data_IF_702424563844
#
_entry.id   IF_702424563844
#
_cell.length_a   1.000
_cell.length_b   1.000
_cell.length_c   1.000
_cell.angle_alpha   90.00
_cell.angle_beta   90.00
_cell.angle_gamma   90.00
#
_symmetry.space_group_name_H-M   'P 1'
#
loop_
_entity.id
_entity.type
_entity.pdbx_description
1 polymer ?
#
# COMPACT_ATOMS: atom_id res chain seq x y z
N UNK A 1 5.94 29.93 -2.55
CA UNK A 1 5.61 31.42 -1.68
C UNK A 1 4.74 32.35 -2.25
N UNK A 2 4.38 33.16 -1.32
CA UNK A 2 3.34 34.11 -2.10
C UNK A 2 3.50 34.69 -3.05
N UNK A 3 5.06 35.32 -3.25
CA UNK A 3 5.42 35.96 -4.32
C UNK A 3 5.18 35.56 -5.72
N UNK A 4 5.10 34.37 -5.62
CA UNK A 4 5.09 33.32 -7.12
C UNK A 4 3.51 33.45 -7.74
N UNK A 5 2.61 33.40 -6.42
CA UNK A 5 1.06 33.48 -6.95
C UNK A 5 0.79 34.75 -7.87
N UNK A 6 1.36 36.18 -6.98
CA UNK A 6 0.88 36.99 -7.65
C UNK A 6 1.24 37.40 -8.75
N UNK A 7 2.77 36.72 -9.19
CA UNK A 7 3.37 37.31 -10.58
C UNK A 7 2.46 36.48 -12.02
N UNK A 8 1.61 35.10 -11.30
CA UNK A 8 0.89 34.70 -12.35
C UNK A 8 -0.20 35.33 -12.55
N UNK A 9 -1.45 36.10 -11.65
CA UNK A 9 -2.24 36.58 -11.72
C UNK A 9 -3.35 36.04 -11.48
N UNK A 10 -3.55 35.54 -10.57
CA UNK A 10 -4.75 34.78 -9.38
C UNK A 10 -4.26 35.34 -8.36
N UNK A 11 -6.04 35.84 -7.69
CA UNK A 11 -6.45 37.05 -6.93
C UNK A 11 -5.74 36.95 -5.65
N UNK A 12 -6.16 35.63 -5.03
CA UNK A 12 -6.32 35.15 -3.57
C UNK A 12 -5.10 33.95 -3.65
N UNK A 13 -4.16 33.90 -2.59
CA UNK A 13 -3.67 33.06 -2.33
C UNK A 13 -3.27 32.60 -0.75
N UNK A 14 -3.68 32.26 0.00
CA UNK A 14 -3.99 31.78 1.50
C UNK A 14 -3.27 30.47 2.01
N UNK A 15 -2.22 30.88 2.57
CA UNK A 15 -1.40 29.47 3.08
C UNK A 15 -2.57 29.35 4.98
N UNK A 16 -3.40 28.23 5.04
CA UNK A 16 -3.60 27.90 5.87
C UNK A 16 -2.63 27.03 7.04
N UNK A 17 -2.40 27.49 8.24
CA UNK A 17 -0.90 27.07 9.43
C UNK A 17 0.23 26.40 8.71
N UNK A 18 0.38 26.83 7.01
CA UNK A 18 1.40 26.12 6.85
C UNK A 18 0.89 24.29 5.85
N UNK A 19 -0.08 24.28 5.71
CA UNK A 19 -0.37 22.84 5.16
C UNK A 19 -0.97 22.86 4.37
N UNK A 20 -2.35 23.74 4.03
CA UNK A 20 -3.03 23.89 2.81
C UNK A 20 -2.37 24.97 2.03
N UNK A 21 -2.48 25.33 0.94
CA UNK A 21 -2.33 26.25 -0.10
C UNK A 21 -3.50 26.48 -1.31
N UNK A 22 -4.17 28.00 -1.18
CA UNK A 22 -5.32 27.84 -2.25
C UNK A 22 -5.00 28.82 -3.09
N UNK A 23 -5.83 28.95 -4.08
CA UNK A 23 -5.69 30.15 -5.07
C UNK A 23 -7.40 30.19 -5.64
N UNK A 24 -7.83 31.28 -5.95
CA UNK A 24 -9.03 32.00 -5.62
C UNK A 24 -9.39 32.43 -7.36
N UNK A 25 -9.94 32.16 -8.16
CA UNK A 25 -10.09 32.45 -9.35
C UNK A 25 -11.08 33.94 -9.62
N UNK A 26 -11.60 34.08 -8.72
CA UNK A 26 -12.58 35.04 -8.55
C UNK A 26 -12.73 35.76 -7.12
N UNK A 27 -13.86 36.29 -6.63
CA UNK A 27 -14.32 36.63 -5.28
C UNK A 27 -16.12 36.23 -5.10
N UNK A 28 -16.17 35.45 -6.18
CA UNK A 28 -17.89 35.13 -6.65
C UNK A 28 -18.09 34.17 -5.12
N UNK A 29 -19.01 33.79 -5.50
CA UNK A 29 -19.79 32.12 -4.45
C UNK A 29 -18.81 30.91 -5.11
N UNK A 30 -18.53 30.41 -3.98
CA UNK A 30 -17.23 29.53 -4.00
C UNK A 30 -18.18 27.73 -4.26
N UNK A 31 -17.71 27.58 -5.48
CA UNK A 31 -19.10 26.49 -6.56
C UNK A 31 -18.06 24.84 -6.54
N UNK A 32 -16.39 25.55 -6.74
CA UNK A 32 -15.74 24.17 -7.80
C UNK A 32 -14.65 24.21 -7.05
N UNK A 33 -14.13 23.25 -6.11
CA UNK A 33 -12.81 23.08 -5.85
C UNK A 33 -12.18 21.94 -6.84
N UNK A 34 -10.43 22.29 -6.68
CA UNK A 34 -9.59 21.62 -7.96
C UNK A 34 -8.87 21.18 -6.46
N UNK A 35 -8.64 20.00 -6.38
CA UNK A 35 -7.84 19.06 -4.94
C UNK A 35 -6.81 18.80 -5.75
N UNK A 36 -5.60 19.16 -5.51
CA UNK A 36 -4.42 18.66 -5.91
C UNK A 36 -3.31 18.41 -4.51
N UNK A 37 -2.13 18.39 -5.16
CA UNK A 37 -0.77 18.12 -3.73
C UNK A 37 0.34 18.33 -4.52
N UNK A 38 1.31 18.42 -3.07
CA UNK A 38 2.44 19.00 -3.31
C UNK A 38 3.52 18.15 -2.94
N UNK A 39 3.33 17.60 -2.02
CA UNK A 39 4.36 16.24 -1.59
C UNK A 39 4.31 15.01 -2.49
N UNK A 40 5.35 14.43 -2.33
CA UNK A 40 5.94 13.30 -3.20
C UNK A 40 6.01 12.11 -2.01
N UNK A 41 5.94 10.48 -3.22
CA UNK A 41 6.48 9.64 -1.87
C UNK A 41 7.84 9.64 -2.48
N UNK A 42 8.68 8.75 -1.61
CA UNK A 42 10.49 8.79 -1.28
C UNK A 42 10.73 8.51 -2.36
N UNK A 43 11.88 8.76 -3.29
CA UNK A 43 12.53 8.95 -4.34
C UNK A 43 12.69 7.26 -5.26
N UNK A 44 12.91 6.38 -3.93
CA UNK A 44 13.11 5.11 -4.57
C UNK A 44 14.20 4.90 -5.73
N UNK A 45 14.52 3.74 -6.10
CA UNK A 45 15.68 3.58 -7.15
C UNK A 45 15.10 3.14 -8.50
N UNK A 46 15.99 3.04 -9.58
CA UNK A 46 15.37 2.64 -11.29
C UNK A 46 15.65 3.97 -11.85
N UNK A 47 16.06 5.05 -10.96
CA UNK A 47 16.07 6.16 -12.03
C UNK A 47 17.20 6.12 -12.98
N UNK A 48 16.94 6.11 -14.69
CA UNK A 48 17.88 5.85 -15.42
C UNK A 48 17.77 7.41 -16.49
N UNK A 49 16.91 7.93 -17.06
CA UNK A 49 16.93 9.20 -17.07
C UNK A 49 17.53 10.37 -16.29
N UNK A 50 17.12 10.83 -15.44
CA UNK A 50 17.87 12.03 -14.36
C UNK A 50 17.74 11.63 -12.97
N UNK A 51 18.16 12.10 -12.26
CA UNK A 51 18.00 12.01 -10.50
C UNK A 51 16.76 12.34 -10.16
N UNK A 52 15.97 11.54 -9.88
CA UNK A 52 14.59 12.34 -8.44
C UNK A 52 14.28 13.46 -8.56
N UNK A 53 15.12 14.63 -8.42
CA UNK A 53 14.95 15.58 -7.74
C UNK A 53 15.32 16.33 -8.76
N UNK A 54 16.04 16.09 -9.86
CA UNK A 54 16.47 17.34 -10.54
C UNK A 54 15.91 16.99 -11.75
N UNK A 55 14.12 17.56 -12.53
CA UNK A 55 14.04 17.44 -13.28
C UNK A 55 14.59 18.25 -14.72
N UNK A 56 14.13 17.39 -15.93
CA UNK A 56 14.48 17.82 -16.77
C UNK A 56 13.65 17.39 -18.58
N UNK A 57 13.68 18.03 -19.81
CA UNK A 57 13.00 17.70 -20.37
C UNK A 57 13.77 17.07 -21.19
N UNK A 58 13.22 16.28 -21.64
CA UNK A 58 13.65 15.17 -22.76
C UNK A 58 12.75 14.29 -23.76
N UNK A 59 13.03 14.76 -24.82
CA UNK A 59 11.99 14.08 -25.78
C UNK A 59 10.07 14.60 -25.86
N UNK A 60 10.33 15.86 -25.57
CA UNK A 60 8.96 16.62 -25.07
C UNK A 60 8.44 16.18 -24.07
N UNK A 61 9.21 15.32 -23.41
CA UNK A 61 8.66 14.72 -21.73
C UNK A 61 9.32 15.45 -20.79
N UNK A 62 8.88 15.77 -19.55
CA UNK A 62 9.19 16.11 -18.31
C UNK A 62 9.80 14.59 -17.32
N UNK A 63 10.52 15.12 -16.74
CA UNK A 63 11.43 13.56 -16.13
C UNK A 63 11.35 14.46 -14.81
N UNK A 64 10.92 13.48 -13.73
CA UNK A 64 11.36 13.92 -12.14
C UNK A 64 10.04 13.55 -11.35
N UNK A 65 10.46 13.35 -10.22
CA UNK A 65 10.04 13.10 -8.98
C UNK A 65 8.43 14.23 -8.73
N UNK A 66 7.28 13.84 -8.80
CA UNK A 66 6.21 14.52 -8.60
C UNK A 66 5.63 15.00 -10.18
N UNK A 67 6.58 14.93 -11.09
CA UNK A 67 6.25 15.70 -12.17
C UNK A 67 4.71 14.99 -13.10
N UNK A 68 4.45 13.91 -12.59
CA UNK A 68 2.41 13.62 -13.19
C UNK A 68 1.96 13.63 -11.96
N UNK A 69 2.61 12.72 -10.79
CA UNK A 69 1.84 12.50 -9.48
C UNK A 69 2.66 14.31 -8.55
N UNK A 70 1.76 15.08 -8.26
CA UNK A 70 0.43 15.61 -8.59
C UNK A 70 0.68 17.09 -9.24
N UNK A 71 2.22 18.01 -9.16
CA UNK A 71 2.65 18.87 -9.24
C UNK A 71 2.40 19.41 -10.94
N UNK A 72 2.52 18.16 -12.03
CA UNK A 72 1.71 18.49 -13.34
C UNK A 72 0.62 18.52 -13.51
N UNK A 73 -0.55 18.05 -12.70
CA UNK A 73 -1.47 18.58 -12.79
C UNK A 73 -2.02 19.88 -12.32
N UNK A 74 -1.28 20.13 -10.84
CA UNK A 74 -1.69 21.21 -10.12
C UNK A 74 -1.31 22.14 -11.35
N UNK A 75 -0.08 22.24 -11.52
CA UNK A 75 0.24 23.42 -12.87
C UNK A 75 -0.89 23.42 -13.69
N UNK A 76 -0.97 22.62 -14.18
CA UNK A 76 -2.40 22.52 -15.93
C UNK A 76 -3.64 23.30 -15.04
N UNK A 77 -4.03 22.76 -13.49
CA UNK A 77 -5.32 23.71 -13.21
C UNK A 77 -4.64 25.15 -13.20
N UNK A 78 -4.00 25.13 -12.65
CA UNK A 78 -3.63 26.85 -12.28
C UNK A 78 -3.37 27.44 -13.80
N UNK A 79 -2.94 26.93 -14.65
CA UNK A 79 -3.10 27.30 -15.78
C UNK A 79 -4.32 27.66 -16.41
N UNK A 80 -4.86 26.96 -16.68
CA UNK A 80 -6.56 26.46 -16.98
C UNK A 80 -7.30 27.81 -16.31
N UNK A 81 -7.46 27.66 -14.83
CA UNK A 81 -7.82 29.25 -14.45
C UNK A 81 -7.36 30.65 -14.67
N UNK A 82 -6.33 30.36 -14.78
CA UNK A 82 -5.38 31.52 -15.17
C UNK A 82 -5.98 31.78 -17.12
N UNK A 83 -5.87 31.26 -18.10
CA UNK A 83 -6.50 31.11 -19.37
C UNK A 83 -7.68 31.42 -19.25
N UNK A 84 -8.61 31.03 -18.42
CA UNK A 84 -10.33 31.87 -18.30
C UNK A 84 -10.14 32.98 -17.96
N UNK A 85 -9.27 33.72 -17.07
CA UNK A 85 -9.13 35.05 -16.57
C UNK A 85 -8.62 35.63 -17.81
N UNK A 86 -7.98 35.62 -18.17
CA UNK A 86 -6.70 36.14 -19.34
C UNK A 86 -7.63 36.52 -20.58
N UNK A 87 -8.20 35.45 -20.91
CA UNK A 87 -9.61 35.42 -21.99
C UNK A 87 -10.82 36.31 -21.66
N UNK A 88 -11.23 36.93 -20.05
CA UNK A 88 -12.13 37.46 -19.81
C UNK A 88 -13.54 36.67 -20.35
N UNK A 89 -13.39 35.01 -20.21
CA UNK A 89 -14.38 34.33 -19.93
C UNK A 89 -14.95 34.68 -18.25
N UNK A 90 -16.46 35.41 -18.84
CA UNK A 90 -17.33 35.31 -17.76
C UNK A 90 -17.66 34.24 -16.72
N UNK A 91 -16.99 34.63 -15.82
CA UNK A 91 -17.11 33.28 -14.28
C UNK A 91 -18.05 34.25 -13.21
N UNK A 92 -18.87 33.79 -13.18
CA UNK A 92 -19.73 34.17 -11.62
C UNK A 92 -19.72 33.45 -10.61
N UNK A 93 -19.06 32.60 -10.82
CA UNK A 93 -18.58 31.61 -9.02
C UNK A 93 -17.53 31.13 -9.02
N UNK A 94 -16.67 31.25 -7.81
CA UNK A 94 -15.32 31.10 -7.72
C UNK A 94 -15.25 29.64 -7.83
N UNK A 95 -13.55 29.80 -8.58
CA UNK A 95 -13.29 27.94 -8.56
C UNK A 95 -11.51 28.15 -7.71
N UNK A 96 -12.01 27.40 -6.71
CA UNK A 96 -10.69 27.36 -5.72
C UNK A 96 -9.95 26.36 -6.14
N UNK A 97 -8.19 26.18 -6.71
CA UNK A 97 -7.43 25.15 -6.13
C UNK A 97 -6.96 25.17 -4.72
N UNK A 98 -6.94 23.86 -4.47
CA UNK A 98 -6.38 23.33 -3.03
C UNK A 98 -5.09 23.10 -3.58
N UNK A 99 -4.38 23.24 -2.98
CA UNK A 99 -3.21 22.67 -3.10
C UNK A 99 -2.71 21.77 -1.50
N UNK A 100 -2.84 20.37 -1.78
CA UNK A 100 -2.47 19.61 -0.39
C UNK A 100 -1.13 19.83 0.35
N UNK A 101 -0.58 18.96 1.20
CA UNK A 101 0.93 18.43 1.19
C UNK A 101 1.39 17.30 2.31
N UNK A 102 0.36 16.44 2.36
CA UNK A 102 0.32 15.15 3.24
C UNK A 102 -0.53 14.03 2.27
N UNK A 103 -0.92 14.39 1.25
CA UNK A 103 -1.62 13.19 0.52
C UNK A 103 -1.43 11.90 0.55
N UNK A 104 -0.20 11.68 0.43
CA UNK A 104 0.80 10.46 0.26
C UNK A 104 1.57 9.97 1.29
N UNK A 105 0.69 10.76 2.40
CA UNK A 105 1.13 10.21 4.02
C UNK A 105 -0.22 9.69 4.96
N UNK A 106 -1.01 10.11 3.95
CA UNK A 106 -2.71 10.18 4.75
C UNK A 106 -3.64 11.49 4.75
N UNK A 107 -3.45 12.31 3.73
CA UNK A 107 -3.98 13.62 3.76
C UNK A 107 -4.85 14.44 4.83
N UNK A 108 -3.85 14.22 6.21
CA UNK A 108 -4.46 14.74 7.67
C UNK A 108 -4.75 16.45 7.61
N UNK A 109 -3.73 17.24 6.13
CA UNK A 109 -3.90 18.37 5.93
C UNK A 109 -5.43 18.44 5.53
N UNK A 110 -5.99 17.94 4.71
CA UNK A 110 -6.93 18.20 4.11
C UNK A 110 -8.50 17.90 4.66
N UNK A 111 -7.79 16.75 5.28
CA UNK A 111 -8.80 16.41 6.44
C UNK A 111 -9.16 18.09 7.66
N UNK A 112 -7.80 18.23 8.04
CA UNK A 112 -7.86 19.68 8.58
C UNK A 112 -8.37 20.89 8.08
N UNK A 113 -8.28 21.01 6.93
CA UNK A 113 -8.77 22.15 6.10
C UNK A 113 -10.65 22.11 5.84
N UNK A 114 -10.62 21.14 5.72
CA UNK A 114 -12.39 20.81 5.52
C UNK A 114 -12.87 20.95 7.21
N UNK A 115 -12.33 21.09 8.17
CA UNK A 115 -12.77 21.88 9.34
C UNK A 115 -13.03 23.03 10.11
N UNK A 116 -12.14 23.67 8.94
CA UNK A 116 -12.13 25.24 9.05
C UNK A 116 -13.21 26.07 7.61
N UNK A 117 -12.85 25.16 6.83
CA UNK A 117 -12.87 25.99 5.42
C UNK A 117 -14.41 24.78 4.91
N UNK A 118 -15.39 25.44 4.13
CA UNK A 118 -16.72 25.02 3.35
C UNK A 118 -16.12 24.11 2.20
N UNK A 119 -16.47 22.89 2.09
CA UNK A 119 -16.20 22.40 0.81
C UNK A 119 -17.45 22.99 -0.42
N UNK A 120 -16.90 22.95 -1.09
CA UNK A 120 -17.42 23.28 -2.65
C UNK A 120 -18.82 22.53 -3.42
N UNK A 121 -19.68 22.81 -3.85
CA UNK A 121 -20.43 21.42 -4.06
C UNK A 121 -20.53 20.76 -4.81
N UNK A 122 -19.33 21.13 -5.78
CA UNK A 122 -18.60 20.32 -6.19
C UNK A 122 -17.00 20.31 -6.39
N UNK A 123 -16.24 19.20 -6.18
CA UNK A 123 -14.80 18.49 -6.32
C UNK A 123 -14.43 17.87 -7.36
N UNK A 124 -13.38 17.89 -7.96
CA UNK A 124 -12.01 16.92 -8.72
C UNK A 124 -11.07 17.22 -8.27
N UNK A 125 -10.67 15.61 -8.34
CA UNK A 125 -8.90 15.62 -7.90
C UNK A 125 -8.49 15.75 -9.53
N UNK A 126 -7.18 16.54 -9.97
CA UNK A 126 -6.70 15.97 -11.24
C UNK A 126 -5.49 14.73 -11.57
N UNK A 127 -5.32 14.89 -9.99
CA UNK A 127 -4.61 13.39 -9.77
C UNK A 127 -4.90 11.82 -9.95
N UNK A 128 -5.50 11.85 -11.21
CA UNK A 128 -6.41 10.37 -11.92
C UNK A 128 -5.61 10.49 -13.22
N UNK A 129 -5.87 8.74 -13.72
CA UNK A 129 -6.26 8.40 -14.86
C UNK A 129 -7.25 9.52 -15.90
N UNK A 130 -6.86 9.70 -16.83
CA UNK A 130 -8.20 10.99 -18.06
C UNK A 130 -9.02 9.65 -18.68
N UNK A 131 -10.03 10.12 -19.29
CA UNK A 131 -10.39 11.22 -19.01
C UNK A 131 -11.86 11.47 -17.25
N UNK A 132 -12.25 10.60 -16.86
CA UNK A 132 -13.02 10.17 -15.60
C UNK A 132 -12.34 9.54 -15.06
N UNK A 133 -12.34 9.00 -13.27
CA UNK A 133 -12.63 8.35 -12.87
C UNK A 133 -13.65 8.66 -11.96
N UNK A 134 -15.17 8.07 -12.12
CA UNK A 134 -16.11 8.18 -11.15
C UNK A 134 -16.75 7.20 -10.19
N UNK A 135 -15.86 5.89 -9.95
CA UNK A 135 -16.17 4.90 -9.53
C UNK A 135 -14.34 4.67 -8.73
N UNK A 136 -14.01 4.30 -7.39
CA UNK A 136 -13.32 3.85 -6.42
C UNK A 136 -13.52 3.07 -5.78
N UNK A 137 -12.72 2.01 -5.57
CA UNK A 137 -12.83 0.89 -4.74
C UNK A 137 -12.62 1.23 -3.12
N UNK A 138 -13.48 0.66 -1.95
CA UNK A 138 -12.82 1.19 -0.97
C UNK A 138 -11.51 0.25 -0.02
N UNK A 139 -10.67 0.75 0.72
CA UNK A 139 -9.99 0.15 0.81
C UNK A 139 -10.36 -0.80 2.40
N UNK A 140 -9.04 -1.79 2.39
CA UNK A 140 -9.20 -2.81 3.35
C UNK A 140 -7.90 -2.89 4.28
N UNK A 141 -7.03 -2.17 4.40
CA UNK A 141 -5.61 -2.47 5.14
C UNK A 141 -5.93 -3.42 6.24
N UNK A 142 -4.78 -4.39 6.25
CA UNK A 142 -4.88 -5.09 7.85
C UNK A 142 -3.53 -5.13 8.11
N UNK A 143 -3.15 -5.22 9.64
CA UNK A 143 -1.92 -5.38 10.28
C UNK A 143 -1.99 -6.87 11.35
N UNK A 144 -1.19 -7.06 11.34
CA UNK A 144 -0.58 -8.20 11.72
C UNK A 144 0.43 -8.74 12.79
N UNK A 145 0.25 -8.94 13.90
CA UNK A 145 1.13 -8.91 14.86
C UNK A 145 1.31 -9.91 15.92
N UNK A 146 2.52 -10.60 16.05
CA UNK A 146 2.61 -11.90 17.24
C UNK A 146 4.08 -12.23 18.07
N UNK A 147 3.86 -12.78 19.08
CA UNK A 147 5.03 -12.76 19.91
C UNK A 147 4.93 -14.44 20.09
N UNK A 148 5.95 -15.46 20.02
CA UNK A 148 6.32 -16.44 20.28
C UNK A 148 7.59 -16.57 21.02
N UNK A 149 7.94 -17.65 21.88
CA UNK A 149 9.33 -18.14 22.47
C UNK A 149 10.41 -18.20 21.32
N UNK A 150 11.40 -18.32 21.21
CA UNK A 150 12.48 -18.60 20.74
C UNK A 150 12.68 -20.24 20.23
N UNK A 151 12.49 -20.76 19.30
CA UNK A 151 12.86 -22.03 19.17
C UNK A 151 14.03 -22.50 19.74
N UNK A 152 14.20 -23.83 20.46
CA UNK A 152 15.24 -24.40 20.92
C UNK A 152 15.88 -25.88 19.82
N UNK A 153 14.88 -25.66 18.76
CA UNK A 153 15.34 -26.78 17.66
C UNK A 153 16.72 -26.15 17.13
N UNK A 154 17.39 -26.75 16.22
CA UNK A 154 18.97 -26.77 15.44
C UNK A 154 18.52 -26.10 14.25
N UNK A 155 16.92 -26.96 13.45
CA UNK A 155 16.86 -25.67 12.02
C UNK A 155 15.43 -25.01 12.38
N UNK A 156 16.03 -23.92 12.53
CA UNK A 156 14.84 -22.79 12.69
C UNK A 156 15.06 -21.44 11.86
N UNK A 157 14.27 -20.60 11.94
CA UNK A 157 14.23 -18.98 11.06
C UNK A 157 14.65 -18.30 12.04
N UNK A 158 15.71 -17.77 11.40
CA UNK A 158 16.01 -16.40 12.04
C UNK A 158 15.62 -15.24 12.11
N UNK A 159 15.34 -14.89 10.58
CA UNK A 159 14.63 -13.75 10.08
C UNK A 159 13.56 -13.57 8.81
N UNK A 160 13.02 -13.46 9.15
CA UNK A 160 12.16 -12.71 7.44
C UNK A 160 12.07 -11.00 7.22
N UNK A 161 12.08 -10.91 6.38
CA UNK A 161 12.28 -9.19 5.71
C UNK A 161 11.40 -9.41 4.14
N UNK A 162 10.50 -8.38 4.27
CA UNK A 162 9.81 -8.38 2.98
C UNK A 162 8.70 -7.10 2.64
N UNK A 163 8.72 -6.33 2.06
CA UNK A 163 8.24 -4.89 1.60
C UNK A 163 8.49 -4.06 2.09
N UNK A 164 8.46 -3.10 1.70
CA UNK A 164 8.89 -1.57 1.55
C UNK A 164 7.74 -0.41 1.81
N UNK A 165 6.14 -0.69 1.35
CA UNK A 165 5.07 -0.09 1.79
C UNK A 165 3.68 -1.12 1.40
N UNK A 166 2.58 -0.54 2.17
CA UNK A 166 1.72 -1.35 2.20
C UNK A 166 0.99 -1.46 1.01
N UNK A 167 1.12 -0.75 0.00
CA UNK A 167 -0.11 -0.48 -1.20
C UNK A 167 0.67 -1.07 -2.89
N UNK A 168 1.69 -1.59 -2.34
CA UNK A 168 2.81 -2.70 -3.19
C UNK A 168 3.26 -3.60 -3.12
N UNK A 169 3.14 -4.47 -3.93
CA UNK A 169 3.16 -6.34 -4.34
C UNK A 169 4.71 -6.19 -4.18
N UNK A 170 5.11 -7.11 -2.86
CA UNK A 170 7.02 -7.38 -2.73
C UNK A 170 7.56 -7.74 -3.96
N UNK A 171 8.53 -7.49 -4.98
CA UNK A 171 9.11 -8.02 -5.88
C UNK A 171 10.84 -8.85 -5.28
N UNK A 172 10.81 -8.62 -4.13
CA UNK A 172 12.10 -9.37 -3.36
C UNK A 172 11.36 -9.39 -2.00
N UNK A 173 12.00 -10.69 -1.00
CA UNK A 173 11.58 -11.03 0.34
C UNK A 173 12.81 -11.96 0.21
N UNK A 174 13.35 -11.70 1.90
CA UNK A 174 14.41 -12.14 2.15
C UNK A 174 14.07 -13.07 3.12
N UNK A 175 15.07 -14.60 3.89
CA UNK A 175 14.59 -15.07 5.13
C UNK A 175 16.16 -15.47 5.28
N UNK A 176 16.64 -15.29 6.69
CA UNK A 176 17.84 -16.30 7.38
C UNK A 176 17.10 -17.39 7.94
N UNK A 177 17.89 -18.40 7.93
CA UNK A 177 17.57 -19.38 8.24
C UNK A 177 19.01 -20.53 8.88
N UNK A 178 18.62 -21.47 10.22
CA UNK A 178 19.67 -22.11 10.20
C UNK A 178 19.45 -23.72 10.83
N UNK A 179 20.46 -24.46 10.66
CA UNK A 179 20.25 -25.60 10.80
C UNK A 179 19.86 -26.61 9.57
N UNK A 180 20.04 -26.52 8.50
CA UNK A 180 19.71 -26.86 7.37
C UNK A 180 20.48 -26.76 6.43
N UNK A 181 20.74 -27.77 5.24
CA UNK A 181 21.44 -27.29 4.48
C UNK A 181 21.25 -27.24 2.54
N UNK A 182 21.90 -26.49 2.42
CA UNK A 182 21.39 -25.83 0.70
C UNK A 182 21.04 -27.27 0.10
N UNK A 183 21.55 -28.45 0.01
CA UNK A 183 21.19 -29.55 -0.79
C UNK A 183 19.74 -29.97 0.08
N UNK A 184 19.50 -29.34 1.18
CA UNK A 184 17.72 -29.86 1.42
C UNK A 184 17.13 -28.69 1.16
N UNK A 185 17.66 -26.59 1.04
CA UNK A 185 16.64 -26.23 0.76
C UNK A 185 16.27 -26.15 -0.80
N UNK A 186 17.41 -26.20 -1.61
CA UNK A 186 17.03 -26.06 -3.00
C UNK A 186 16.17 -27.09 -4.06
N UNK A 187 15.97 -28.39 -3.50
CA UNK A 187 15.15 -28.83 -4.59
C UNK A 187 13.53 -28.26 -4.09
N UNK A 188 13.53 -27.96 -2.52
CA UNK A 188 12.11 -27.28 -2.20
C UNK A 188 12.13 -26.04 -3.20
N UNK A 189 13.04 -25.74 -3.15
CA UNK A 189 12.89 -24.01 -3.69
C UNK A 189 12.29 -24.00 -4.94
N UNK A 190 13.45 -24.77 -5.84
CA UNK A 190 13.32 -25.22 -7.03
C UNK A 190 11.84 -25.97 -7.61
N UNK A 191 11.31 -26.87 -6.72
CA UNK A 191 9.64 -27.05 -6.94
C UNK A 191 8.57 -25.49 -6.94
N UNK A 192 8.79 -24.95 -5.76
CA UNK A 192 8.43 -23.68 -5.85
C UNK A 192 8.18 -22.62 -6.68
N UNK A 193 9.34 -22.43 -7.54
CA UNK A 193 10.09 -22.00 -8.43
C UNK A 193 9.09 -21.87 -10.03
N UNK A 194 8.62 -23.33 -10.18
CA UNK A 194 7.95 -24.11 -10.17
C UNK A 194 6.80 -23.94 -10.46
N UNK A 195 6.31 -23.72 -9.34
CA UNK A 195 4.44 -23.32 -9.22
C UNK A 195 4.09 -22.04 -9.25
N UNK A 196 5.44 -21.01 -8.60
CA UNK A 196 5.15 -19.48 -8.55
C UNK A 196 5.47 -18.81 -9.89
N UNK A 197 5.92 -19.02 -10.14
CA UNK A 197 7.66 -18.48 -11.28
C UNK A 197 8.28 -17.64 -10.65
N UNK A 198 8.57 -17.47 -9.14
CA UNK A 198 9.23 -16.67 -8.06
C UNK A 198 11.05 -17.25 -8.63
N UNK A 199 11.68 -16.61 -8.53
CA UNK A 199 13.02 -17.37 -8.35
C UNK A 199 13.75 -17.24 -6.97
N UNK A 200 14.42 -18.18 -6.54
CA UNK A 200 14.95 -18.46 -5.20
C UNK A 200 16.94 -18.53 -5.44
N UNK A 201 17.24 -17.27 -4.95
CA UNK A 201 18.73 -17.49 -4.49
C UNK A 201 18.94 -17.53 -3.37
N UNK A 202 20.13 -18.39 -3.17
CA UNK A 202 20.28 -19.23 -1.74
C UNK A 202 21.94 -19.16 -1.93
N UNK A 203 22.32 -18.24 -0.74
CA UNK A 203 23.49 -17.89 -0.44
C UNK A 203 24.19 -18.58 1.35
N UNK A 204 24.72 -19.75 1.34
CA UNK A 204 25.55 -20.61 2.43
C UNK A 204 26.34 -19.38 2.98
N UNK A 205 26.05 -18.99 4.33
CA UNK A 205 27.47 -18.38 4.95
C UNK A 205 27.36 -19.13 6.54
N UNK A 206 28.95 -19.62 6.38
CA UNK A 206 28.71 -20.79 7.75
C UNK A 206 27.73 -21.23 8.45
N UNK A 207 27.20 -21.21 9.31
CA UNK A 207 25.64 -21.71 9.79
C UNK A 207 24.74 -21.46 9.27
N UNK A 208 24.85 -20.45 8.45
CA UNK A 208 23.26 -20.03 7.97
C UNK A 208 22.61 -20.25 6.57
N UNK A 209 21.77 -20.24 6.31
CA UNK A 209 21.79 -19.64 4.52
C UNK A 209 20.48 -18.62 4.53
N UNK A 210 21.18 -17.65 3.88
CA UNK A 210 20.12 -16.18 3.63
C UNK A 210 19.27 -16.88 1.73
N UNK A 211 17.78 -16.90 2.30
CA UNK A 211 17.04 -17.50 1.00
C UNK A 211 16.64 -15.78 0.54
N UNK A 212 17.00 -15.46 -1.07
CA UNK A 212 16.13 -14.14 -1.71
C UNK A 212 15.56 -14.79 -2.54
N UNK A 213 13.99 -14.42 -2.60
CA UNK A 213 12.83 -14.62 -3.54
C UNK A 213 13.13 -13.39 -4.59
N UNK A 214 13.20 -14.06 -5.57
CA UNK A 214 13.12 -12.62 -6.45
C UNK A 214 11.39 -13.26 -7.40
N UNK A 215 10.45 -12.04 -7.18
CA UNK A 215 9.13 -12.03 -7.99
C UNK A 215 9.33 -10.81 -8.92
N UNK A 216 7.55 -10.25 -9.20
CA UNK A 216 7.35 -8.90 -9.68
C UNK A 216 6.84 -8.33 -8.88
N UNK A 217 7.32 -6.65 -8.89
CA UNK A 217 6.31 -6.22 -7.89
C UNK A 217 5.75 -5.57 -9.04
N UNK A 218 4.45 -5.29 -8.11
CA UNK A 218 2.94 -4.90 -8.71
C UNK A 218 2.32 -3.67 -7.78
N UNK A 219 1.78 -2.76 -8.34
CA UNK A 219 0.81 -2.43 -7.02
C UNK A 219 -0.52 -3.19 -6.18
N UNK A 220 -0.94 -2.60 -5.22
CA UNK A 220 -1.69 -3.83 -4.48
C UNK A 220 -2.82 -3.66 -5.00
N UNK A 221 -3.42 -2.84 -5.71
CA UNK A 221 -4.59 -2.74 -6.63
C UNK A 221 -4.41 -4.03 -7.89
N UNK A 222 -3.78 -3.74 -8.58
CA UNK A 222 -3.69 -4.73 -9.59
C UNK A 222 -2.39 -6.00 -9.21
N UNK A 223 -2.78 -6.94 -7.81
CA UNK A 223 -1.84 -7.70 -7.38
C UNK A 223 -1.60 -8.94 -8.50
N UNK A 224 -2.71 -9.18 -9.51
CA UNK A 224 -2.54 -9.87 -10.67
C UNK A 224 -1.75 -9.98 -11.41
N UNK A 225 -0.83 -8.79 -11.48
CA UNK A 225 -0.02 -8.01 -12.47
C UNK A 225 1.93 -8.40 -12.08
N UNK A 226 1.94 -9.10 -10.43
CA UNK A 226 2.73 -9.07 -10.29
C UNK A 226 3.10 -10.67 -9.63
N UNK A 227 4.34 -10.71 -9.14
CA UNK A 227 4.78 -12.38 -8.40
C UNK A 227 5.28 -11.64 -7.35
N UNK A 228 4.05 -12.48 -5.98
CA UNK A 228 4.63 -11.73 -4.88
C UNK A 228 5.58 -12.51 -4.48
N UNK A 229 6.59 -12.57 -4.10
CA UNK A 229 7.84 -12.84 -3.47
C UNK A 229 7.93 -13.19 -1.88
N UNK A 230 6.83 -12.15 -1.73
CA UNK A 230 6.63 -12.54 0.12
C UNK A 230 5.83 -14.00 0.18
N UNK A 231 4.71 -14.28 -0.72
CA UNK A 231 3.68 -15.14 -0.29
C UNK A 231 4.33 -16.74 -1.16
N UNK A 232 5.32 -16.49 -1.70
CA UNK A 232 5.99 -17.51 -2.31
C UNK A 232 7.45 -18.00 -1.61
N UNK A 233 7.76 -17.26 -0.83
CA UNK A 233 9.10 -17.30 0.16
C UNK A 233 8.54 -18.07 1.26
N UNK A 234 7.15 -17.64 1.93
CA UNK A 234 6.27 -18.11 2.89
C UNK A 234 5.84 -19.91 2.62
N UNK A 235 5.58 -20.18 1.47
CA UNK A 235 5.38 -21.47 0.99
C UNK A 235 6.36 -22.32 1.16
N UNK A 236 7.64 -21.35 0.60
CA UNK A 236 8.75 -22.15 0.41
C UNK A 236 9.29 -22.67 2.35
N UNK A 237 9.28 -21.62 2.75
CA UNK A 237 9.78 -21.99 4.15
C UNK A 237 8.63 -22.66 5.31
N UNK A 238 7.09 -23.04 4.51
CA UNK A 238 6.21 -23.80 4.84
C UNK A 238 6.51 -25.02 4.99
N UNK A 239 7.18 -25.18 3.63
CA UNK A 239 7.67 -26.92 2.97
C UNK A 239 8.65 -27.37 3.26
N UNK A 240 9.69 -26.52 4.07
CA UNK A 240 10.84 -26.85 4.77
C UNK A 240 10.89 -27.64 5.94
N UNK A 241 11.57 -28.87 6.40
CA UNK A 241 11.64 -29.62 7.16
C UNK A 241 12.07 -29.35 8.69
N UNK A 242 11.52 -28.24 9.14
CA UNK A 242 11.03 -26.98 10.46
C UNK A 242 10.58 -28.12 11.36
N UNK A 243 10.71 -28.14 12.40
CA UNK A 243 9.74 -28.71 13.48
C UNK A 243 9.03 -27.73 13.99
N UNK A 244 7.86 -28.18 14.72
CA UNK A 244 6.71 -27.48 14.74
C UNK A 244 6.75 -26.56 15.71
N UNK A 245 6.28 -25.29 16.08
CA UNK A 245 7.10 -24.45 17.17
C UNK A 245 6.08 -22.79 16.50
N UNK A 246 5.72 -22.39 17.72
CA UNK A 246 5.33 -20.91 17.31
C UNK A 246 5.02 -20.51 16.22
N UNK A 247 6.42 -20.02 15.14
CA UNK A 247 7.23 -18.99 14.34
C UNK A 247 6.27 -20.51 13.16
N UNK A 248 6.55 -21.19 13.01
CA UNK A 248 6.35 -22.33 11.97
C UNK A 248 4.58 -22.55 11.63
N UNK A 249 4.18 -22.73 12.78
CA UNK A 249 2.68 -22.67 12.82
C UNK A 249 1.93 -21.37 12.45
N UNK A 250 2.69 -20.27 12.77
CA UNK A 250 2.00 -18.95 12.16
C UNK A 250 2.57 -18.65 10.66
N UNK A 251 3.70 -19.35 10.07
CA UNK A 251 3.99 -19.22 8.80
C UNK A 251 3.27 -20.03 8.31
N UNK A 252 2.76 -21.16 8.06
CA UNK A 252 1.74 -22.43 8.15
C UNK A 252 0.21 -21.77 7.90
N UNK A 253 0.09 -20.72 8.85
CA UNK A 253 -1.72 -20.25 9.13
C UNK A 253 -1.34 -18.57 8.16
N UNK A 254 -0.11 -18.14 8.02
CA UNK A 254 -0.23 -17.17 6.61
C UNK A 254 -0.39 -17.31 5.48
N UNK A 255 0.68 -19.29 5.02
CA UNK A 255 0.54 -19.59 3.95
C UNK A 255 -1.14 -19.84 3.46
N UNK A 256 -1.77 -20.59 4.59
CA UNK A 256 -3.32 -20.88 4.59
C UNK A 256 -3.93 -18.87 4.00
N UNK A 257 -3.74 -18.32 4.93
CA UNK A 257 -4.56 -17.39 4.68
C UNK A 257 -4.18 -16.01 3.12
N UNK A 258 -3.64 -16.47 2.87
CA UNK A 258 -2.48 -15.42 1.89
C UNK A 258 -1.70 -16.48 0.53
N UNK A 259 -2.57 -17.95 0.26
CA UNK A 259 -2.03 -18.60 -0.83
C UNK A 259 -1.31 -17.46 -1.81
N UNK A 260 -0.01 -17.90 -2.30
CA UNK A 260 0.35 -17.25 -3.52
C UNK A 260 -0.56 -16.58 -4.91
N UNK A 261 -1.53 -17.53 -5.12
CA UNK A 261 -2.47 -17.38 -6.26
C UNK A 261 -4.03 -17.02 -5.77
N UNK A 262 -3.51 -16.37 -4.75
CA UNK A 262 -5.54 -15.62 -4.59
C UNK A 262 -5.16 -14.50 -3.94
N UNK A 263 -5.35 -13.67 -5.09
CA UNK A 263 -5.19 -12.33 -5.16
C UNK A 263 -6.31 -11.43 -4.94
N UNK A 264 -7.50 -11.98 -4.76
CA UNK A 264 -9.18 -12.04 -4.82
C UNK A 264 -9.79 -12.17 -3.23
N UNK A 265 -8.49 -12.45 -1.84
CA UNK A 265 -8.79 -13.05 -0.72
C UNK A 265 -10.10 -14.35 -0.25
N UNK A 266 -9.95 -14.89 -1.61
CA UNK A 266 -10.95 -16.18 -1.50
C UNK A 266 -10.77 -17.16 -0.05
N UNK A 267 -8.96 -17.18 0.17
CA UNK A 267 -8.55 -17.93 1.13
C UNK A 267 -9.21 -17.28 2.71
N UNK A 268 -9.24 -15.98 2.74
CA UNK A 268 -9.91 -15.43 4.06
C UNK A 268 -11.57 -15.15 4.15
N UNK A 269 -11.87 -15.41 2.81
CA UNK A 269 -13.54 -15.33 3.36
C UNK A 269 -13.91 -14.23 2.50
N UNK A 270 -13.45 -13.22 1.71
CA UNK A 270 -13.56 -11.67 1.65
C UNK A 270 -13.64 -11.38 0.48
N UNK A 271 -13.58 -12.48 -0.59
CA UNK A 271 -14.03 -12.88 -2.28
C UNK A 271 -15.00 -11.90 -2.82
N UNK A 272 -15.64 -11.06 -3.64
CA UNK A 272 -16.31 -10.22 -3.71
C UNK A 272 -16.26 -9.66 -5.06
N UNK A 273 -17.26 -9.91 -5.63
CA UNK A 273 -17.73 -8.86 -7.17
C UNK A 273 -18.84 -8.07 -7.07
N UNK A 274 -18.31 -7.03 -7.68
CA UNK A 274 -19.86 -5.57 -8.14
C UNK A 274 -19.78 -5.25 -9.35
N UNK A 275 -20.83 -4.82 -9.99
CA UNK A 275 -20.88 -4.92 -11.23
C UNK A 275 -20.54 -3.17 -11.33
N UNK A 276 -19.68 -2.41 -11.61
CA UNK A 276 -19.21 -1.12 -12.14
C UNK A 276 -17.77 -1.16 -11.19
N UNK A 277 -17.33 -1.90 -10.43
CA UNK A 277 -15.94 -1.59 -9.24
C UNK A 277 -15.80 -2.97 -9.51
N UNK A 278 -15.79 -4.26 -10.18
CA UNK A 278 -15.35 -5.21 -10.75
C UNK A 278 -14.90 -6.09 -9.32
N UNK A 279 -13.90 -6.79 -9.29
CA UNK A 279 -13.86 -7.59 -7.96
C UNK A 279 -12.66 -7.58 -6.85
N UNK A 280 -12.75 -7.64 -5.34
CA UNK A 280 -11.97 -7.60 -4.97
C UNK A 280 -10.36 -7.61 -5.16
N UNK A 281 -9.67 -6.88 -4.64
CA UNK A 281 -7.50 -7.58 -4.76
C UNK A 281 -7.38 -7.30 -3.12
N UNK A 282 -6.29 -8.17 -3.43
CA UNK A 282 -6.07 -8.30 -1.48
C UNK A 282 -4.77 -8.72 -2.17
N UNK A 283 -3.63 -8.12 -1.46
CA UNK A 283 -2.02 -8.33 -1.51
C UNK A 283 -1.81 -8.52 -0.47
N UNK A 284 -0.58 -9.69 -0.19
CA UNK A 284 0.03 -9.22 1.46
C UNK A 284 1.30 -8.67 1.05
N UNK A 285 1.81 -8.48 1.28
CA UNK A 285 2.47 -6.63 1.29
C UNK A 285 3.82 -6.90 1.98
N UNK A 286 3.75 -6.57 3.49
CA UNK A 286 5.00 -6.47 3.48
C UNK A 286 4.85 -7.34 4.99
N UNK A 287 6.46 -7.97 5.34
CA UNK A 287 6.07 -8.76 6.46
C UNK A 287 8.00 -8.28 7.59
N UNK A 288 7.77 -8.36 8.74
CA UNK A 288 9.06 -8.33 9.59
C UNK A 288 9.01 -9.32 10.25
N UNK A 289 9.93 -10.77 10.37
CA UNK A 289 9.88 -11.39 11.43
C UNK A 289 11.33 -11.61 12.07
N UNK A 290 11.18 -11.79 13.52
CA UNK A 290 12.44 -12.00 14.33
C UNK A 290 12.20 -13.47 14.74
N UNK A 291 12.83 -13.82 15.66
CA UNK A 291 13.31 -14.78 16.95
C UNK A 291 12.04 -15.53 17.76
N UNK A 292 11.38 -14.10 17.62
CA UNK A 292 10.35 -13.53 19.14
C UNK A 292 9.12 -13.19 18.71
N UNK A 293 9.31 -12.55 17.90
CA UNK A 293 8.44 -11.48 16.76
C UNK A 293 7.78 -11.32 15.57
N UNK A 294 6.95 -10.99 15.25
CA UNK A 294 6.44 -10.66 13.51
C UNK A 294 5.00 -9.54 13.81
N UNK A 295 5.45 -9.14 12.86
CA UNK A 295 4.75 -8.06 12.04
C UNK A 295 4.74 -8.00 10.74
N UNK A 296 3.11 -7.83 10.38
CA UNK A 296 3.14 -8.13 8.98
C UNK A 296 1.51 -7.39 8.14
N UNK A 297 1.66 -7.11 7.43
CA UNK A 297 0.56 -6.14 6.32
C UNK A 297 -0.07 -6.76 5.14
N UNK A 298 -0.84 -6.09 5.22
CA UNK A 298 -1.92 -6.41 3.79
C UNK A 298 -2.74 -5.59 3.16
N UNK A 299 -2.82 -4.83 1.53
CA UNK A 299 -3.60 -4.03 1.37
C UNK A 299 -4.83 -4.78 0.49
N UNK A 300 -5.88 -5.02 0.78
CA UNK A 300 -7.13 -4.83 0.02
C UNK A 300 -8.16 -4.07 -0.30
N UNK A 301 -8.40 -4.36 -1.49
CA UNK A 301 -9.29 -3.06 -2.48
C UNK A 301 -10.76 -3.71 -2.82
N UNK A 302 -11.87 -3.50 -1.88
CA UNK A 302 -12.95 -3.61 -2.19
C UNK A 302 -13.99 -3.25 -3.15
N UNK A 303 -14.96 -3.64 -3.69
CA UNK A 303 -15.81 -3.21 -4.98
C UNK A 303 -17.08 -2.53 -4.02
N UNK A 304 -17.99 -2.05 -4.50
CA UNK A 304 -19.27 -1.78 -3.76
C UNK A 304 -20.01 -2.91 -3.21
N UNK A 305 -20.06 -2.19 -2.07
CA UNK A 305 -20.88 -3.58 -1.40
C UNK A 305 -19.95 -3.97 -0.06
N UNK A 306 -19.00 -3.63 -0.25
CA UNK A 306 -17.62 -4.48 1.23
C UNK A 306 -18.52 -3.39 2.26
N UNK A 307 -18.33 -4.22 3.25
CA UNK A 307 -18.95 -3.77 4.30
C UNK A 307 -17.95 -4.51 5.82
N UNK A 308 -18.32 -3.96 7.32
CA UNK A 308 -17.75 -5.29 8.23
C UNK A 308 -18.15 -6.25 8.46
N UNK A 309 -19.78 -7.34 8.02
CA UNK A 309 -19.93 -8.46 7.74
C UNK A 309 -19.46 -9.29 6.96
N UNK A 310 -19.14 -8.45 6.02
CA UNK A 310 -18.06 -9.49 4.48
C UNK A 310 -16.96 -9.40 4.79
N UNK A 311 -16.38 -8.18 5.18
CA UNK A 311 -15.03 -8.48 5.36
C UNK A 311 -14.35 -8.75 6.55
N UNK A 312 -14.37 -7.94 7.56
CA UNK A 312 -14.11 -7.78 8.88
C UNK A 312 -14.28 -9.04 9.53
N UNK A 313 -15.75 -9.48 9.25
CA UNK A 313 -16.47 -11.09 10.49
C UNK A 313 -15.42 -12.23 9.76
N UNK A 314 -15.31 -12.28 8.39
CA UNK A 314 -14.54 -13.76 7.93
C UNK A 314 -13.30 -13.51 8.06
N UNK A 315 -12.34 -12.49 8.36
CA UNK A 315 -11.21 -12.51 8.50
C UNK A 315 -10.93 -12.55 9.74
N UNK A 316 -11.71 -12.38 11.06
CA UNK A 316 -11.81 -12.68 12.37
C UNK A 316 -12.18 -13.83 12.89
N UNK A 317 -12.97 -14.54 11.88
CA UNK A 317 -13.34 -15.79 12.07
C UNK A 317 -12.49 -17.00 11.32
N UNK A 318 -11.64 -16.43 10.26
CA UNK A 318 -10.40 -17.52 10.52
C UNK A 318 -8.99 -17.34 10.54
N UNK A 319 -9.14 -15.98 11.19
CA UNK A 319 -7.69 -16.13 12.18
C UNK A 319 -8.18 -16.18 13.35
N UNK A 320 -9.00 -16.15 13.82
CA UNK A 320 -9.24 -16.62 15.67
C UNK A 320 -8.87 -18.14 15.68
N UNK A 321 -7.17 -18.36 15.30
CA UNK A 321 -7.04 -19.74 15.80
C UNK A 321 -7.32 -20.01 17.27
N UNK A 322 -8.87 -21.64 17.15
CA UNK A 322 -9.88 -21.53 18.32
C UNK A 322 -9.24 -21.90 19.38
N UNK A 323 -9.73 -21.43 20.56
CA UNK A 323 -8.76 -21.44 21.83
C UNK A 323 -9.17 -22.49 22.53
N UNK A 324 -9.20 -23.88 22.13
CA UNK A 324 -10.04 -24.87 22.12
C UNK A 324 -9.13 -26.21 22.14
N UNK A 325 -7.96 -25.91 21.48
CA UNK A 325 -7.10 -28.11 20.70
C UNK A 325 -6.00 -27.49 20.90
N UNK A 326 -5.29 -27.13 22.36
CA UNK A 326 -3.74 -27.65 22.27
C UNK A 326 -3.99 -27.66 23.86
N UNK A 327 -3.60 -28.97 24.49
CA UNK A 327 -3.11 -28.92 25.75
C UNK A 327 -1.70 -28.27 25.94
N UNK A 328 -1.70 -27.41 26.22
CA UNK A 328 -0.43 -26.26 26.34
C UNK A 328 -0.81 -25.67 27.63
N UNK A 329 -0.01 -26.19 28.79
CA UNK A 329 -0.01 -25.22 30.08
C UNK A 329 0.03 -23.64 29.92
N UNK A 330 -0.90 -22.83 31.14
CA UNK A 330 -1.53 -21.49 30.66
C UNK A 330 -0.31 -20.55 30.34
N UNK A 331 1.30 -21.08 30.92
CA UNK A 331 2.54 -20.17 30.69
C UNK A 331 2.95 -20.34 29.32
N UNK A 332 2.12 -21.15 28.23
CA UNK A 332 2.76 -21.30 26.83
C UNK A 332 0.99 -20.37 25.70
N UNK A 333 0.25 -19.89 26.87
CA UNK A 333 -0.21 -19.20 25.97
C UNK A 333 -0.72 -17.84 25.26
N UNK A 334 0.70 -17.51 24.83
CA UNK A 334 0.91 -15.87 24.83
C UNK A 334 1.45 -16.09 23.06
N UNK A 335 1.16 -16.81 22.27
CA UNK A 335 1.44 -16.43 20.70
C UNK A 335 0.23 -15.63 20.89
N UNK A 336 -0.16 -14.30 21.17
CA UNK A 336 -0.97 -13.05 20.76
C UNK A 336 -0.63 -12.70 19.27
N UNK A 337 -1.66 -13.43 18.40
CA UNK A 337 -1.86 -12.78 17.13
C UNK A 337 -2.91 -12.17 16.95
N UNK A 338 -2.16 -10.34 16.92
CA UNK A 338 -3.19 -8.86 17.27
C UNK A 338 -3.45 -8.59 15.94
N UNK A 339 -5.07 -9.17 15.30
CA UNK A 339 -5.02 -8.37 14.18
C UNK A 339 -5.77 -7.01 14.66
N UNK A 340 -5.24 -6.16 13.49
CA UNK A 340 -6.35 -4.78 13.34
C UNK A 340 -6.79 -4.11 12.00
N UNK A 341 -8.00 -4.10 11.70
CA UNK A 341 -8.31 -3.80 10.81
C UNK A 341 -9.04 -2.58 10.73
N UNK A 342 -9.33 -2.18 9.47
CA UNK A 342 -10.24 -0.88 9.07
C UNK A 342 -10.52 -1.30 7.84
N UNK A 343 -12.21 -0.84 8.22
CA UNK A 343 -12.74 -0.87 6.71
C UNK A 343 -12.94 0.61 6.49
N UNK A 344 -12.93 1.08 5.14
CA UNK A 344 -13.05 2.36 4.82
C UNK A 344 -13.84 2.78 4.02
N UNK A 345 -15.08 3.22 3.95
CA UNK A 345 -16.11 3.35 2.55
C UNK A 345 -15.42 4.72 1.67
N UNK A 346 -15.15 5.30 2.55
CA UNK A 346 -14.82 7.10 1.97
C UNK A 346 -13.32 6.74 1.90
N UNK A 347 -12.18 7.60 1.20
CA UNK A 347 -11.17 7.81 1.43
C UNK A 347 -10.68 8.53 2.67
N UNK A 348 -11.59 9.78 3.17
CA UNK A 348 -11.61 10.07 4.19
C UNK A 348 -11.99 9.82 5.35
N UNK A 349 -12.06 8.16 5.61
CA UNK A 349 -12.66 7.41 6.94
C UNK A 349 -11.21 6.44 7.10
N UNK A 350 -10.09 6.32 6.24
CA UNK A 350 -8.95 5.75 6.17
C UNK A 350 -8.01 6.83 6.56
N UNK A 351 -7.84 8.28 6.90
CA UNK A 351 -7.16 8.48 7.16
C UNK A 351 -7.26 8.93 8.76
#
# INVERSE_FOLDING_TARGET
SENGWKSIGIFQSTIDDNYVGTADLNDGEHQLDILAHLDVVPAGEGWTVTQPFEPIVKDGKLYGRGTADDKGPAVAALYAMRAVKELGIPVTKNVRLILGTDEECGSSDIEHYYKVEKEAPMTFSPDASFPVINIEKGRFPGHVTASFEVSTENARILSIEAGIKINVVPGKAHATITGLTEEEVRPMAEGVTKETGVQFELQAEEDVIVITAVGEGAHASTPEEGKNALASLLLLLDRLPFASCGQTKLIHSLTECFPWNDTEGKALGVAMQAEGSGALSLAFTMLTMTETRMEAYFDGRFPIGGNDDNLLKPVEAKTCVPRHEVGVPAAARAAFCRWQFRVCQNTSECL
#
